data_IF_291549287854
#
_entry.id   IF_291549287854
#
_cell.length_a   1.000
_cell.length_b   1.000
_cell.length_c   1.000
_cell.angle_alpha   90.00
_cell.angle_beta   90.00
_cell.angle_gamma   90.00
#
_symmetry.space_group_name_H-M   'P 1'
#
loop_
_entity.id
_entity.type
_entity.pdbx_description
1 polymer ?
#
# COMPACT_ATOMS: atom_id res chain seq x y z
N UNK A 1 21.84 4.07 -13.31
CA UNK A 1 21.59 4.54 -12.15
C UNK A 1 19.78 4.96 -12.40
N UNK A 2 19.67 5.98 -12.80
CA UNK A 2 17.91 6.42 -13.04
C UNK A 2 16.86 5.05 -13.44
N UNK A 3 16.86 4.64 -14.49
CA UNK A 3 16.62 3.33 -15.25
C UNK A 3 16.57 2.07 -14.11
N UNK A 4 17.68 1.56 -13.62
CA UNK A 4 17.87 0.76 -12.41
C UNK A 4 16.77 0.78 -11.03
N UNK A 5 17.15 2.05 -10.06
CA UNK A 5 16.02 2.84 -9.36
C UNK A 5 15.00 3.05 -9.73
N UNK A 6 14.43 3.10 -11.10
CA UNK A 6 12.70 3.06 -11.34
C UNK A 6 12.63 1.52 -11.72
N UNK A 7 13.53 0.78 -11.85
CA UNK A 7 13.02 -0.70 -12.25
C UNK A 7 12.80 -0.94 -10.50
N UNK A 8 13.97 -0.53 -9.62
CA UNK A 8 13.99 -1.26 -8.37
C UNK A 8 12.70 -0.86 -7.43
N UNK A 9 12.15 0.49 -7.85
CA UNK A 9 10.99 0.91 -6.91
C UNK A 9 9.56 0.13 -7.63
N UNK A 10 9.96 -0.04 -8.68
CA UNK A 10 8.58 -0.82 -9.53
C UNK A 10 8.50 -2.05 -8.88
N UNK A 11 9.64 -2.91 -8.39
CA UNK A 11 9.86 -4.63 -8.08
C UNK A 11 9.31 -3.99 -6.38
N UNK A 12 9.83 -2.76 -6.12
CA UNK A 12 9.56 -2.99 -4.27
C UNK A 12 7.73 -2.80 -4.10
N UNK A 13 7.35 -2.04 -5.11
CA UNK A 13 5.89 -1.98 -5.29
C UNK A 13 4.78 -2.88 -5.44
N UNK A 14 5.28 -4.08 -6.65
CA UNK A 14 4.47 -4.88 -6.36
C UNK A 14 5.22 -6.07 -5.36
N UNK A 15 6.26 -6.37 -4.42
CA UNK A 15 6.77 -6.96 -3.27
C UNK A 15 5.32 -6.61 -2.43
N UNK A 16 4.26 -5.76 -2.40
CA UNK A 16 3.52 -5.00 -1.20
C UNK A 16 4.10 -4.91 -0.01
N UNK A 17 5.70 -5.02 0.26
CA UNK A 17 6.68 -4.92 1.68
C UNK A 17 6.98 -3.49 1.95
N UNK A 18 5.90 -2.38 2.54
CA UNK A 18 6.53 -1.25 3.02
C UNK A 18 7.87 -0.90 3.36
N UNK A 19 8.70 -1.52 3.75
CA UNK A 19 9.81 -1.29 4.45
C UNK A 19 10.97 -1.02 2.34
N UNK A 20 10.74 -2.30 2.01
CA UNK A 20 11.30 -2.13 0.57
C UNK A 20 10.56 -1.01 -0.41
N UNK A 21 9.63 -0.39 0.09
CA UNK A 21 8.95 0.88 -0.66
C UNK A 21 9.82 1.65 -0.45
N UNK A 22 10.31 1.79 0.86
CA UNK A 22 10.85 3.04 1.41
C UNK A 22 12.52 3.09 1.38
N UNK A 23 12.66 1.84 1.14
CA UNK A 23 14.46 1.91 0.59
C UNK A 23 14.53 2.19 -1.51
N UNK A 24 13.41 1.34 -1.80
CA UNK A 24 13.86 1.91 -3.34
C UNK A 24 13.10 3.73 -3.83
N UNK A 25 12.43 4.20 -2.39
CA UNK A 25 11.93 5.55 -2.82
C UNK A 25 13.48 6.68 -2.38
N UNK A 26 13.91 6.30 -1.05
CA UNK A 26 15.28 6.86 -0.90
C UNK A 26 16.25 6.95 -2.14
N UNK A 27 16.50 5.39 -2.40
CA UNK A 27 17.55 5.49 -3.96
C UNK A 27 16.52 6.01 -5.15
N UNK A 28 15.43 6.27 -5.31
CA UNK A 28 14.73 6.90 -6.61
C UNK A 28 15.28 8.22 -6.08
N UNK A 29 14.90 8.47 -5.09
CA UNK A 29 14.96 9.90 -4.45
C UNK A 29 16.39 10.83 -4.88
N UNK A 30 17.74 10.00 -4.43
CA UNK A 30 19.00 10.26 -4.86
C UNK A 30 19.09 10.65 -6.58
N UNK A 31 18.38 8.97 -6.62
CA UNK A 31 18.85 9.58 -8.65
C UNK A 31 18.13 10.51 -9.30
N UNK A 32 16.91 11.01 -8.89
CA UNK A 32 16.25 12.40 -9.26
C UNK A 32 17.40 13.47 -8.60
N UNK A 33 17.21 13.45 -6.96
CA UNK A 33 18.27 14.71 -7.29
C UNK A 33 19.52 15.13 -7.66
N UNK A 34 20.29 13.60 -8.26
CA UNK A 34 21.62 14.13 -9.08
C UNK A 34 21.37 14.63 -10.39
N UNK A 35 20.32 14.87 -10.83
CA UNK A 35 19.90 14.91 -12.16
C UNK A 35 20.54 16.93 -12.57
N UNK A 36 20.80 16.12 -13.41
CA UNK A 36 20.94 17.95 -14.09
C UNK A 36 19.97 18.03 -15.24
N UNK A 37 19.53 19.47 -16.32
CA UNK A 37 18.59 19.86 -17.14
C UNK A 37 19.36 19.23 -18.07
N UNK A 38 20.21 18.51 -18.78
CA UNK A 38 20.44 17.78 -19.83
C UNK A 38 19.89 16.59 -19.09
N UNK A 39 19.86 15.72 -18.46
CA UNK A 39 19.27 14.70 -18.24
C UNK A 39 17.70 14.62 -18.46
N UNK A 40 17.01 15.65 -18.08
CA UNK A 40 15.74 15.88 -17.81
C UNK A 40 15.25 16.06 -19.74
N UNK A 41 16.40 16.77 -20.27
CA UNK A 41 16.18 16.51 -21.95
C UNK A 41 16.39 15.37 -22.76
N UNK A 42 17.11 14.59 -22.12
CA UNK A 42 17.38 13.46 -22.08
C UNK A 42 16.45 12.10 -22.37
N UNK A 43 16.07 12.09 -21.01
CA UNK A 43 14.44 11.38 -20.34
C UNK A 43 14.01 11.85 -21.30
N UNK A 44 13.34 13.71 -21.73
CA UNK A 44 12.30 13.15 -22.59
C UNK A 44 12.46 12.62 -23.61
N UNK A 45 13.22 12.66 -24.26
CA UNK A 45 13.12 12.08 -25.72
C UNK A 45 13.59 10.84 -25.91
N UNK A 46 14.12 9.72 -24.85
CA UNK A 46 14.42 8.28 -24.70
C UNK A 46 13.39 7.67 -24.28
N UNK A 47 12.65 6.93 -25.60
CA UNK A 47 10.78 6.10 -25.10
C UNK A 47 11.05 5.40 -24.30
N UNK A 48 12.54 4.52 -23.78
CA UNK A 48 12.48 3.42 -22.75
C UNK A 48 12.53 3.91 -21.24
N UNK A 49 13.15 5.29 -21.08
CA UNK A 49 12.84 5.58 -19.31
C UNK A 49 11.44 6.29 -19.58
N UNK A 50 10.60 7.04 -20.56
CA UNK A 50 9.64 7.51 -20.27
C UNK A 50 8.34 5.99 -20.40
N UNK A 51 8.86 4.97 -20.95
CA UNK A 51 8.29 3.13 -20.35
C UNK A 51 8.41 3.57 -18.70
N UNK A 52 9.09 3.35 -18.33
CA UNK A 52 9.37 2.71 -17.13
C UNK A 52 8.91 3.64 -16.14
N UNK A 53 9.07 5.29 -15.86
CA UNK A 53 8.17 5.94 -15.34
C UNK A 53 7.16 5.81 -15.34
N UNK A 54 5.99 5.26 -16.67
CA UNK A 54 4.84 5.45 -16.62
C UNK A 54 4.68 4.32 -15.88
N UNK A 55 5.36 2.86 -15.92
CA UNK A 55 5.35 1.32 -15.21
C UNK A 55 5.28 2.21 -13.50
N UNK A 56 6.11 2.61 -13.21
CA UNK A 56 6.13 3.08 -11.59
C UNK A 56 5.17 3.45 -11.58
N UNK A 57 4.54 4.50 -11.92
CA UNK A 57 3.51 5.48 -11.80
C UNK A 57 1.87 4.32 -11.82
N UNK A 58 1.98 3.49 -12.86
CA UNK A 58 0.86 2.72 -12.72
C UNK A 58 1.34 1.80 -11.34
N UNK A 59 2.08 1.18 -10.87
CA UNK A 59 2.08 0.43 -9.74
C UNK A 59 1.89 1.10 -8.91
N UNK A 60 2.03 2.11 -8.59
CA UNK A 60 1.99 3.33 -7.46
C UNK A 60 0.52 3.76 -7.52
N UNK A 61 -0.60 3.63 -8.24
CA UNK A 61 -1.59 3.79 -8.48
C UNK A 61 -2.44 2.49 -7.77
N UNK A 62 -2.35 1.38 -8.24
CA UNK A 62 -2.57 0.26 -7.93
C UNK A 62 -2.29 0.30 -6.38
N UNK A 63 -1.23 0.38 -6.14
CA UNK A 63 -1.04 0.53 -4.58
C UNK A 63 -2.52 1.21 -3.71
N UNK A 64 -2.18 2.62 -4.35
CA UNK A 64 -3.14 3.29 -3.73
C UNK A 64 -4.99 2.96 -3.69
N UNK A 65 -5.07 2.35 -4.82
CA UNK A 65 -6.25 1.87 -5.23
C UNK A 65 -6.33 0.53 -3.85
N UNK A 66 -5.50 -0.30 -3.62
CA UNK A 66 -5.63 -1.38 -2.70
C UNK A 66 -5.75 -0.51 -1.34
N UNK A 67 -4.75 0.02 -1.06
CA UNK A 67 -4.97 0.39 0.40
C UNK A 67 -5.90 1.56 0.55
N UNK A 68 -6.52 2.34 -0.08
CA UNK A 68 -8.39 2.92 -0.30
C UNK A 68 -9.30 1.95 -0.31
N UNK A 69 -9.01 0.44 -0.58
CA UNK A 69 -9.98 -0.69 -0.84
C UNK A 69 -9.62 -1.48 0.74
N UNK A 70 -9.04 -1.50 0.74
CA UNK A 70 -8.58 -2.09 2.31
C UNK A 70 -9.03 -1.07 3.71
N UNK A 71 -8.34 0.25 3.51
CA UNK A 71 -9.14 1.20 4.54
C UNK A 71 -10.72 0.98 4.55
N UNK A 72 -11.24 1.15 3.03
CA UNK A 72 -12.84 0.71 3.23
C UNK A 72 -13.50 -0.12 3.88
N UNK A 73 -12.45 -1.66 3.70
CA UNK A 73 -13.19 -2.95 4.20
C UNK A 73 -12.81 -2.75 6.23
N UNK A 74 -11.84 -2.12 6.72
CA UNK A 74 -10.82 -1.77 7.53
C UNK A 74 -12.62 -0.96 8.51
N UNK A 75 -13.07 0.10 7.34
CA UNK A 75 -14.39 0.98 7.64
C UNK A 75 -15.70 0.03 8.15
N UNK A 76 -15.63 -0.69 7.05
CA UNK A 76 -16.95 -1.64 6.87
C UNK A 76 -17.34 -2.67 8.03
N UNK A 77 -16.30 -3.43 8.37
CA UNK A 77 -15.96 -4.26 9.44
C UNK A 77 -16.11 -3.99 10.69
N UNK A 78 -16.74 -2.21 11.38
CA UNK A 78 -16.74 -2.03 12.47
C UNK A 78 -15.43 -2.35 13.06
N UNK A 79 -14.68 -2.33 12.81
CA UNK A 79 -13.59 -2.00 13.49
C UNK A 79 -13.23 -0.96 13.85
N UNK A 80 -14.28 -0.33 14.36
CA UNK A 80 -14.03 1.40 14.85
C UNK A 80 -13.62 0.93 16.42
N UNK A 81 -12.25 0.76 16.52
CA UNK A 81 -11.56 1.00 17.88
C UNK A 81 -10.23 0.49 18.07
N UNK A 82 -9.51 0.91 16.66
CA UNK A 82 -8.02 1.52 16.71
C UNK A 82 -8.24 2.88 18.16
N UNK A 83 -8.56 2.43 18.99
CA UNK A 83 -8.68 3.19 20.11
C UNK A 83 -7.53 4.36 20.24
N UNK A 84 -7.32 5.79 20.86
CA UNK A 84 -6.65 6.63 20.66
C UNK A 84 -5.37 6.27 21.25
N UNK A 85 -5.27 5.28 21.99
CA UNK A 85 -3.58 4.85 22.38
C UNK A 85 -3.04 3.23 22.21
N UNK A 86 -3.54 3.03 20.67
CA UNK A 86 -2.77 1.57 19.72
C UNK A 86 -3.38 0.48 20.54
N UNK A 87 -4.10 0.42 21.45
CA UNK A 87 -4.38 -1.06 21.97
C UNK A 87 -5.91 -1.39 21.46
N UNK A 88 -6.09 -2.70 20.74
CA UNK A 88 -7.25 -3.36 20.74
C UNK A 88 -8.12 -2.89 21.54
N UNK A 89 -9.89 -2.18 21.70
CA UNK A 89 -10.47 -2.12 22.43
C UNK A 89 -11.56 -3.32 21.95
N UNK A 90 -11.28 -4.85 22.66
CA UNK A 90 -12.22 -5.45 22.44
C UNK A 90 -13.55 -4.98 23.26
N UNK A 91 -14.32 -4.43 22.60
CA UNK A 91 -15.77 -4.58 23.11
C UNK A 91 -15.97 -5.93 22.46
N UNK A 92 -16.53 -7.10 23.52
CA UNK A 92 -17.36 -8.09 23.15
C UNK A 92 -18.70 -7.23 22.93
N UNK A 93 -18.83 -7.43 21.54
CA UNK A 93 -20.37 -7.14 21.06
C UNK A 93 -20.81 -8.29 20.91
N UNK A 94 -21.86 -8.66 21.77
CA UNK A 94 -23.27 -9.59 21.65
C UNK A 94 -22.66 -10.96 22.04
N UNK A 95 -23.74 -11.15 23.55
CA UNK A 95 -24.49 -12.17 24.06
C UNK A 95 -25.52 -12.58 22.82
N UNK A 96 -25.50 -13.16 21.74
CA UNK A 96 -26.36 -13.74 20.91
C UNK A 96 -27.54 -14.45 22.14
N UNK A 97 -28.63 -14.23 22.59
CA UNK A 97 -29.17 -15.05 23.59
C UNK A 97 -29.72 -15.66 22.48
N UNK A 98 -29.51 -17.32 21.98
CA UNK A 98 -30.84 -18.24 21.69
C UNK A 98 -31.51 -18.63 22.28
N UNK A 99 -32.77 -19.07 22.03
CA UNK A 99 -34.02 -19.41 23.25
C UNK A 99 -34.02 -20.55 23.68
N UNK A 100 -34.12 -21.17 25.00
CA UNK A 100 -34.65 -22.63 25.52
C UNK A 100 -35.36 -23.30 24.49
N UNK A 101 -35.16 -24.18 23.57
CA UNK A 101 -35.69 -25.10 23.39
C UNK A 101 -34.75 -26.70 23.11
N UNK A 102 -35.29 -27.88 23.59
CA UNK A 102 -35.10 -28.86 23.91
C UNK A 102 -33.33 -29.16 25.10
N UNK A 103 -34.00 -29.43 26.17
CA UNK A 103 -34.02 -30.64 27.14
C UNK A 103 -34.89 -30.95 28.28
N UNK A 104 -35.95 -31.65 28.25
CA UNK A 104 -36.17 -32.86 28.73
C UNK A 104 -37.37 -33.71 28.19
N UNK A 105 -36.68 -34.82 28.24
CA UNK A 105 -37.86 -35.99 28.16
C UNK A 105 -37.83 -36.27 29.56
N UNK A 106 -39.16 -37.26 29.92
CA UNK A 106 -39.81 -37.83 31.11
C UNK A 106 -40.32 -37.96 32.08
#
# INVERSE_FOLDING_TARGET
MLIESLDGFAAALESGRADAVLLAEETLASAVSGMQTADLTMISRNPDTRGRIDEARHKLSRCRAMGAAASGLVIAMGVSDYGRHGRPSMTPAVVATTPAMMASRG
#
